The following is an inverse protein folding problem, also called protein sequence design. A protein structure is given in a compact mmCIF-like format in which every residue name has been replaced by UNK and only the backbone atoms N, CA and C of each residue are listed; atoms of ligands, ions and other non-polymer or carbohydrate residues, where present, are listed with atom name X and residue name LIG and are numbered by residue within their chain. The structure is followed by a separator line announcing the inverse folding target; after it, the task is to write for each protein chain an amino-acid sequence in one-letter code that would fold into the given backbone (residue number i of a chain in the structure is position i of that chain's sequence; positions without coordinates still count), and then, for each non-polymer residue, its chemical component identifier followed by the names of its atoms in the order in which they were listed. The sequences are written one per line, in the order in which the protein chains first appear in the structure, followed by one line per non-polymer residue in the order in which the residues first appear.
data_IF_652543339789
#
_entry.id   IF_652543339789
#
_cell.length_a   1.000
_cell.length_b   1.000
_cell.length_c   1.000
_cell.angle_alpha   90.00
_cell.angle_beta   90.00
_cell.angle_gamma   90.00
#
_symmetry.space_group_name_H-M   'P 1'
#
loop_
_entity.id
_entity.type
_entity.pdbx_description
1 polymer ?
#
# COMPACT_ATOMS: atom_id res chain seq x y z
N UNK A 1 12.66 -15.71 -2.65
CA UNK A 1 11.68 -14.43 -3.21
C UNK A 1 10.81 -13.49 -2.21
N UNK A 2 10.88 -13.83 -1.02
CA UNK A 2 11.15 -12.87 0.38
C UNK A 2 10.54 -11.68 0.18
N UNK A 3 11.40 -10.61 -0.24
CA UNK A 3 10.82 -9.37 -0.95
C UNK A 3 9.56 -8.91 -1.66
N UNK A 4 9.71 -9.70 -2.50
CA UNK A 4 8.21 -9.83 -3.66
C UNK A 4 7.24 -10.19 -2.67
N UNK A 5 7.06 -11.10 -1.43
CA UNK A 5 5.98 -11.64 -0.94
C UNK A 5 5.37 -10.17 0.30
N UNK A 6 6.52 -9.58 0.81
CA UNK A 6 6.49 -8.84 1.26
C UNK A 6 6.24 -7.44 0.95
N UNK A 7 6.39 -7.03 -0.02
CA UNK A 7 6.40 -5.42 -0.98
C UNK A 7 4.65 -5.86 -1.45
N UNK A 8 3.94 -7.50 -1.67
CA UNK A 8 2.95 -7.52 -2.22
C UNK A 8 1.86 -7.37 -0.59
N UNK A 9 2.25 -7.96 0.47
CA UNK A 9 1.92 -7.63 1.52
C UNK A 9 1.39 -6.52 2.67
N UNK A 10 2.31 -5.00 2.09
CA UNK A 10 2.33 -4.15 2.42
C UNK A 10 1.17 -3.47 1.84
N UNK A 11 1.27 -3.94 0.54
CA UNK A 11 0.06 -3.23 -0.63
C UNK A 11 -0.98 -3.73 0.16
N UNK A 12 -1.57 -5.13 0.09
CA UNK A 12 -2.49 -5.21 0.89
C UNK A 12 -3.13 -4.99 2.32
N UNK A 13 -2.31 -4.49 2.64
CA UNK A 13 -2.34 -4.10 4.19
C UNK A 13 -2.89 -2.62 3.83
N UNK A 14 -2.22 -2.11 2.85
CA UNK A 14 -1.91 -0.85 2.83
C UNK A 14 -3.99 -0.33 2.31
N UNK A 15 -4.19 -1.60 1.35
CA UNK A 15 -5.49 -1.20 0.53
C UNK A 15 -6.54 -1.52 2.03
N UNK A 16 -6.62 -2.41 2.37
CA UNK A 16 -7.62 -2.79 3.62
C UNK A 16 -7.65 -1.55 5.05
N UNK A 17 -6.23 -1.16 4.73
CA UNK A 17 -6.39 0.38 5.83
C UNK A 17 -7.43 1.63 5.01
N UNK A 18 -7.31 1.81 4.02
CA UNK A 18 -8.03 2.89 3.41
C UNK A 18 -9.32 2.81 3.00
N UNK A 19 -9.46 0.97 2.51
CA UNK A 19 -10.99 0.45 2.73
C UNK A 19 -11.98 0.62 3.86
N UNK A 20 -11.43 0.21 5.09
CA UNK A 20 -12.02 0.79 6.66
C UNK A 20 -12.10 1.77 6.75
N UNK A 21 -11.08 2.66 6.32
CA UNK A 21 -11.25 4.36 6.61
C UNK A 21 -12.41 4.73 5.98
N UNK A 22 -12.63 4.37 4.28
CA UNK A 22 -13.40 4.83 3.10
C UNK A 22 -15.02 4.04 4.24
N UNK A 23 -14.82 3.14 4.95
CA UNK A 23 -16.40 2.47 5.55
C UNK A 23 -16.70 3.20 6.37
N UNK A 24 -15.79 3.94 6.90
CA UNK A 24 -15.97 4.54 8.33
C UNK A 24 -16.15 6.07 7.99
N UNK A 25 -16.07 6.80 7.25
CA UNK A 25 -16.24 8.02 6.59
C UNK A 25 -16.95 7.92 5.85
N UNK A 26 -18.08 6.59 5.03
CA UNK A 26 -19.17 6.59 4.32
C UNK A 26 -18.57 7.32 2.68
N UNK A 27 -17.82 7.30 2.63
CA UNK A 27 -17.11 8.32 1.55
C UNK A 27 -16.53 7.76 0.36
N UNK A 28 -16.16 7.73 -0.71
CA UNK A 28 -15.85 7.56 -1.77
C UNK A 28 -13.98 7.48 -1.57
N UNK A 29 -13.46 7.22 -1.14
CA UNK A 29 -11.67 7.63 -1.82
C UNK A 29 -11.33 7.40 -2.81
N UNK A 30 -11.37 8.54 -3.61
CA UNK A 30 -10.76 8.37 -5.14
C UNK A 30 -9.37 8.70 -5.23
N UNK A 31 -8.35 7.82 -5.05
CA UNK A 31 -6.96 7.92 -5.02
C UNK A 31 -6.25 8.14 -6.71
N UNK A 32 -6.16 9.28 -6.73
CA UNK A 32 -5.44 9.63 -8.30
C UNK A 32 -3.81 8.74 -8.89
N UNK A 33 -3.61 8.55 -9.86
CA UNK A 33 -2.40 7.57 -10.39
C UNK A 33 -1.26 8.42 -9.85
N UNK A 34 -1.11 9.44 -9.68
CA UNK A 34 -0.07 10.05 -9.19
C UNK A 34 -0.14 10.06 -7.80
N UNK A 35 -0.62 9.68 -6.82
CA UNK A 35 -0.47 9.24 -5.30
C UNK A 35 0.05 7.98 -5.09
N UNK A 36 -0.62 7.02 -6.11
CA UNK A 36 -0.75 5.18 -5.77
C UNK A 36 0.58 4.67 -6.00
N UNK A 37 0.97 5.56 -7.79
CA UNK A 37 2.15 5.04 -7.61
C UNK A 37 3.39 5.21 -6.91
N UNK A 38 3.94 6.51 -6.56
CA UNK A 38 4.93 6.58 -5.42
C UNK A 38 4.62 5.67 -3.91
N UNK A 39 3.30 5.74 -3.30
CA UNK A 39 2.85 4.71 -2.55
C UNK A 39 3.42 3.07 -2.61
N UNK A 40 3.37 2.93 -3.76
CA UNK A 40 3.86 1.40 -3.88
C UNK A 40 5.47 1.50 -4.23
N UNK A 41 5.41 2.41 -4.86
CA UNK A 41 7.23 2.44 -5.15
C UNK A 41 8.03 2.74 -3.70
N UNK A 42 7.19 3.47 -2.55
CA UNK A 42 7.63 3.22 -0.96
C UNK A 42 7.89 2.04 -0.29
N UNK A 43 6.31 1.16 -0.83
CA UNK A 43 5.94 0.31 0.00
C UNK A 43 6.64 -0.86 -0.12
N UNK A 44 7.08 -0.92 -1.94
CA UNK A 44 8.45 -2.17 -2.60
C UNK A 44 10.01 -1.69 -1.51
N UNK A 45 10.21 0.05 -1.91
CA UNK A 45 11.60 0.21 -0.79
C UNK A 45 11.69 0.17 0.40
N UNK A 46 10.53 0.14 1.12
CA UNK A 46 10.43 -0.14 2.34
C UNK A 46 10.59 -1.86 2.99
N UNK A 47 10.12 -2.50 2.24
CA UNK A 47 10.12 -4.06 2.16
C UNK A 47 11.81 -4.76 1.39
N UNK A 48 11.92 -3.89 0.44
CA UNK A 48 13.67 -4.36 0.10
C UNK A 48 14.92 -3.75 1.39
N UNK A 49 14.33 -2.78 1.94
CA UNK A 49 15.30 -2.62 3.02
C UNK A 49 15.80 -3.07 4.34
N UNK A 50 14.71 -4.36 4.54
CA UNK A 50 14.47 -5.15 5.84
C UNK A 50 15.12 -6.46 5.51
N UNK A 51 15.46 -6.55 3.73
CA UNK A 51 16.33 -7.94 3.49
C UNK A 51 17.62 -7.82 3.28
N UNK A 52 18.37 -6.34 3.66
CA UNK A 52 19.23 -6.19 3.63
C UNK A 52 20.33 -6.56 5.01
#
# INVERSE_FOLDING_TARGET
METFGRGCLYLVIGFIVVFVFAWITRSTINIPWFILIPLVILAFWIAGKKGK
#
